data_IF_720029072232
#
_entry.id   IF_720029072232
#
_cell.length_a   1.000
_cell.length_b   1.000
_cell.length_c   1.000
_cell.angle_alpha   90.00
_cell.angle_beta   90.00
_cell.angle_gamma   90.00
#
_symmetry.space_group_name_H-M   'P 1'
#
loop_
_entity.id
_entity.type
_entity.pdbx_description
1 polymer ?
#
# COMPACT_ATOMS: atom_id res chain seq x y z
N UNK A 1 -6.47 -56.39 -38.34
CA UNK A 1 -7.15 -55.88 -39.14
C UNK A 1 -7.25 -54.08 -39.66
N UNK A 2 -5.36 -53.27 -39.31
CA UNK A 2 -4.58 -53.62 -40.31
C UNK A 2 -5.29 -52.51 -41.28
N UNK A 3 -4.42 -51.44 -42.40
CA UNK A 3 -3.40 -51.06 -41.45
C UNK A 3 -2.89 -49.34 -42.16
N UNK A 4 -2.68 -48.68 -41.81
CA UNK A 4 -1.34 -47.95 -42.05
C UNK A 4 -1.50 -47.87 -43.82
N UNK A 5 -0.71 -47.12 -44.49
CA UNK A 5 -0.24 -45.86 -44.22
C UNK A 5 -0.31 -44.03 -45.43
N UNK A 6 0.12 -43.05 -44.97
CA UNK A 6 1.01 -42.05 -44.09
C UNK A 6 1.80 -41.27 -44.77
N UNK A 7 1.91 -40.61 -45.91
CA UNK A 7 3.00 -39.19 -45.79
C UNK A 7 2.29 -37.90 -46.94
N UNK A 8 2.75 -37.24 -46.63
CA UNK A 8 3.26 -36.03 -47.67
C UNK A 8 4.21 -34.86 -46.39
N UNK A 9 5.34 -34.41 -45.92
CA UNK A 9 5.92 -33.90 -46.66
C UNK A 9 5.98 -32.15 -45.78
N UNK A 10 6.96 -31.49 -44.92
CA UNK A 10 7.32 -30.52 -45.11
C UNK A 10 8.23 -30.43 -45.97
N UNK A 11 8.56 -28.49 -46.45
CA UNK A 11 9.39 -27.79 -46.43
C UNK A 11 10.45 -26.72 -45.35
N UNK A 12 11.45 -27.05 -44.97
CA UNK A 12 12.59 -26.04 -45.00
C UNK A 12 12.95 -25.40 -46.12
N UNK A 13 13.74 -24.22 -46.08
CA UNK A 13 14.71 -23.90 -44.85
C UNK A 13 14.87 -22.43 -46.08
N UNK A 14 15.54 -21.81 -45.63
CA UNK A 14 16.85 -20.36 -45.29
C UNK A 14 17.03 -19.71 -44.25
N UNK A 15 18.20 -19.24 -44.43
CA UNK A 15 19.29 -18.89 -43.25
C UNK A 15 20.33 -18.16 -43.72
N UNK A 16 20.42 -16.68 -43.91
CA UNK A 16 21.74 -15.77 -43.78
C UNK A 16 21.67 -15.04 -42.96
N UNK A 17 22.42 -14.64 -41.72
CA UNK A 17 23.55 -14.51 -42.17
C UNK A 17 24.10 -12.72 -42.10
N UNK A 18 24.20 -12.54 -40.67
CA UNK A 18 25.11 -11.00 -40.76
C UNK A 18 25.82 -11.23 -39.27
N UNK A 19 27.38 -10.97 -39.73
CA UNK A 19 28.63 -10.69 -38.53
C UNK A 19 29.31 -9.83 -39.35
N UNK A 20 29.46 -9.30 -37.89
CA UNK A 20 30.46 -8.09 -37.88
C UNK A 20 30.48 -6.88 -37.44
N UNK A 21 30.55 -6.51 -35.74
CA UNK A 21 31.71 -6.07 -35.50
C UNK A 21 32.98 -4.90 -35.61
N UNK A 22 32.61 -3.99 -34.55
CA UNK A 22 33.40 -3.07 -34.23
C UNK A 22 33.34 -2.50 -32.36
N UNK A 23 34.56 -2.48 -31.31
CA UNK A 23 34.37 -2.23 -30.31
C UNK A 23 34.90 -1.09 -30.33
N UNK A 24 33.93 -0.06 -29.76
CA UNK A 24 35.10 0.97 -28.84
C UNK A 24 34.57 1.39 -27.54
N UNK A 25 35.34 1.60 -26.40
CA UNK A 25 34.92 1.76 -25.11
C UNK A 25 35.07 3.31 -25.11
N UNK A 26 34.30 4.25 -24.40
CA UNK A 26 34.64 5.63 -23.60
C UNK A 26 33.68 5.36 -22.37
N UNK A 27 33.80 6.51 -21.50
CA UNK A 27 33.53 6.69 -20.13
C UNK A 27 32.10 7.05 -19.70
N UNK A 28 31.78 6.97 -18.31
CA UNK A 28 30.69 7.82 -17.90
C UNK A 28 30.87 9.04 -17.63
N UNK A 29 29.58 9.89 -17.96
CA UNK A 29 29.76 11.21 -16.53
C UNK A 29 28.42 10.76 -16.08
N UNK A 30 28.38 10.74 -14.71
CA UNK A 30 27.32 10.40 -13.94
C UNK A 30 27.01 11.95 -13.22
N UNK A 31 26.16 12.79 -14.02
CA UNK A 31 25.33 14.22 -13.46
C UNK A 31 23.97 13.97 -13.53
N UNK A 32 23.28 12.51 -12.54
CA UNK A 32 21.96 12.69 -11.47
C UNK A 32 21.62 13.12 -10.51
N UNK A 33 21.27 14.78 -9.99
CA UNK A 33 21.68 14.97 -8.84
C UNK A 33 20.60 14.47 -8.08
N UNK A 34 21.19 13.21 -6.87
CA UNK A 34 19.73 12.98 -6.22
C UNK A 34 19.15 13.79 -5.34
N UNK A 35 17.65 14.22 -4.81
CA UNK A 35 17.12 14.60 -4.46
C UNK A 35 17.56 13.88 -2.89
N UNK A 36 18.40 14.68 -1.79
CA UNK A 36 18.19 14.40 -0.81
C UNK A 36 16.85 14.78 0.52
N UNK A 37 16.09 14.10 0.84
CA UNK A 37 15.30 14.33 1.80
C UNK A 37 16.05 14.60 3.18
N UNK A 38 15.89 16.21 3.28
CA UNK A 38 15.99 16.57 4.82
C UNK A 38 15.12 15.83 5.45
N UNK A 39 15.13 15.36 6.09
CA UNK A 39 13.34 15.31 7.73
C UNK A 39 13.98 13.91 8.47
N UNK A 40 14.03 14.04 9.39
CA UNK A 40 14.06 13.58 10.63
C UNK A 40 12.81 12.56 10.73
N UNK A 41 12.75 11.36 10.04
CA UNK A 41 11.63 9.97 10.17
C UNK A 41 12.33 8.99 10.02
N UNK A 42 12.37 8.20 10.90
CA UNK A 42 13.48 7.23 11.07
C UNK A 42 12.34 5.87 10.20
N UNK A 43 13.00 5.88 8.86
CA UNK A 43 12.44 4.78 7.98
C UNK A 43 12.40 2.98 8.36
N UNK A 44 11.06 3.43 8.82
CA UNK A 44 10.59 2.11 9.47
C UNK A 44 10.69 0.68 8.70
N UNK A 45 10.74 -0.32 9.10
CA UNK A 45 10.28 -1.76 8.44
C UNK A 45 8.66 -1.50 8.00
N UNK A 46 7.46 -1.18 8.44
CA UNK A 46 6.37 -0.51 8.23
C UNK A 46 6.39 -0.02 7.10
N UNK A 47 6.82 1.24 6.77
CA UNK A 47 6.76 1.65 5.85
C UNK A 47 7.20 1.53 4.62
N UNK A 48 8.33 0.47 4.53
CA UNK A 48 8.76 -0.64 3.84
C UNK A 48 7.73 -1.47 3.10
N UNK A 49 7.03 -2.59 4.10
CA UNK A 49 6.33 -3.48 3.81
C UNK A 49 4.83 -2.79 3.39
N UNK A 50 4.55 -1.98 3.99
CA UNK A 50 3.01 -1.28 3.25
C UNK A 50 3.39 -0.70 2.14
N UNK A 51 4.33 -0.10 1.64
CA UNK A 51 4.20 0.59 0.59
C UNK A 51 4.84 -0.01 -0.35
N UNK A 52 5.67 -1.40 -0.59
CA UNK A 52 5.29 -2.46 -0.89
C UNK A 52 4.57 -3.35 -1.83
N UNK A 53 3.35 -3.35 -0.47
CA UNK A 53 2.09 -4.40 -0.70
C UNK A 53 1.14 -3.48 -1.48
N UNK A 54 1.29 -2.61 -0.55
CA UNK A 54 0.26 -1.54 -1.58
C UNK A 54 0.40 -1.10 -2.85
N UNK A 55 1.39 -1.24 -3.21
CA UNK A 55 1.99 -0.23 -4.97
C UNK A 55 1.31 -1.44 -5.94
N UNK A 56 0.32 -1.81 -5.73
CA UNK A 56 -0.09 -2.60 -7.00
C UNK A 56 -1.54 -1.86 -7.27
N UNK A 57 -1.53 -0.73 -6.99
CA UNK A 57 -2.37 0.07 -7.89
C UNK A 57 -2.68 1.32 -7.10
N UNK A 58 -1.65 2.52 -7.69
CA UNK A 58 -2.53 3.92 -8.01
C UNK A 58 -0.60 4.81 -8.62
N UNK A 59 -1.11 5.19 -9.79
CA UNK A 59 -0.41 6.15 -11.03
C UNK A 59 -1.26 6.97 -11.03
N UNK A 60 -0.80 8.55 -10.75
CA UNK A 60 -1.37 10.16 -11.09
C UNK A 60 -1.75 10.42 -10.64
N UNK A 61 -1.17 11.35 -9.70
CA UNK A 61 -1.81 12.68 -9.48
C UNK A 61 -1.08 13.32 -9.08
N UNK A 62 -0.16 14.51 -9.63
CA UNK A 62 -0.21 15.58 -9.28
C UNK A 62 -0.67 16.65 -8.59
N UNK A 63 -0.32 17.50 -7.75
CA UNK A 63 -1.30 18.98 -6.98
C UNK A 63 -0.91 19.74 -8.15
N UNK A 64 -1.49 20.94 -8.63
CA UNK A 64 -1.40 22.16 -9.15
C UNK A 64 -1.30 22.98 -8.23
N UNK A 65 -0.42 23.91 -8.49
CA UNK A 65 0.37 25.42 -7.58
C UNK A 65 -0.98 26.54 -7.99
N UNK A 66 -0.59 27.07 -6.59
CA UNK A 66 -1.43 28.58 -6.46
C UNK A 66 -1.51 29.51 -7.34
N UNK A 67 -2.39 30.31 -7.76
CA UNK A 67 -1.86 31.92 -8.28
C UNK A 67 -2.73 32.95 -7.74
N UNK A 68 -2.77 33.85 -7.14
CA UNK A 68 -3.58 34.90 -6.63
C UNK A 68 -3.57 36.60 -7.43
N UNK A 69 -5.23 37.14 -7.55
CA UNK A 69 -5.00 38.32 -7.21
C UNK A 69 -5.92 38.84 -7.58
N UNK A 70 -6.65 40.31 -7.04
CA UNK A 70 -7.02 41.13 -6.97
C UNK A 70 -8.51 41.19 -7.33
N UNK A 71 -9.26 42.52 -6.86
CA UNK A 71 -9.61 43.98 -6.43
C UNK A 71 -10.97 44.65 -6.53
N UNK A 72 -11.14 45.48 -5.64
CA UNK A 72 -10.68 46.82 -4.57
C UNK A 72 -11.19 47.34 -3.31
N UNK A 73 -10.68 48.09 -2.77
CA UNK A 73 -11.50 49.37 -1.86
C UNK A 73 -12.97 49.00 -1.14
N UNK A 74 -13.29 50.55 -0.57
CA UNK A 74 -12.48 51.23 0.38
C UNK A 74 -13.43 51.51 1.64
N UNK A 75 -12.82 52.88 2.11
CA UNK A 75 -13.10 53.43 3.20
C UNK A 75 -12.59 52.61 4.94
N UNK A 76 -11.55 53.19 5.57
CA UNK A 76 -10.82 54.72 5.94
C UNK A 76 -11.21 55.21 7.13
N UNK A 77 -10.22 55.92 7.84
CA UNK A 77 -10.22 56.52 9.14
C UNK A 77 -10.57 55.70 9.95
N UNK A 78 -9.50 55.13 11.40
CA UNK A 78 -9.59 55.46 12.89
C UNK A 78 -8.19 55.22 12.84
N UNK A 79 -6.97 55.74 12.65
CA UNK A 79 -5.89 55.75 13.29
C UNK A 79 -5.65 56.34 14.27
N UNK A 80 -6.25 55.59 15.24
CA UNK A 80 -5.99 55.88 16.67
C UNK A 80 -6.63 54.94 18.15
N UNK A 81 -5.79 54.63 18.53
CA UNK A 81 -6.16 53.22 19.89
C UNK A 81 -5.46 51.81 19.24
N UNK A 82 -4.43 51.60 19.02
CA UNK A 82 -3.46 49.88 18.88
C UNK A 82 -2.60 49.88 19.92
N UNK A 83 -1.74 51.76 19.95
CA UNK A 83 -0.09 51.44 20.68
C UNK A 83 -1.23 51.47 22.73
N UNK A 84 -2.08 51.97 22.70
CA UNK A 84 -2.73 51.83 24.19
C UNK A 84 -3.31 50.43 24.43
N UNK A 85 -3.34 49.73 23.12
CA UNK A 85 -4.41 48.41 23.86
C UNK A 85 -3.29 48.00 24.00
N UNK A 86 -2.37 47.65 23.05
CA UNK A 86 -0.96 46.73 23.37
C UNK A 86 -0.04 46.25 24.66
N UNK A 87 -0.31 47.54 25.50
CA UNK A 87 0.06 47.82 26.84
C UNK A 87 -0.44 46.89 27.86
N UNK A 88 -1.92 47.13 27.81
CA UNK A 88 -3.08 46.74 28.32
C UNK A 88 -3.07 45.13 28.35
N UNK A 89 -2.43 44.38 27.00
CA UNK A 89 -2.48 43.00 26.78
C UNK A 89 -1.32 42.50 27.08
N UNK A 90 -0.16 43.19 26.98
CA UNK A 90 0.96 42.76 27.78
C UNK A 90 0.99 41.85 29.17
N UNK A 91 -0.11 42.47 29.81
CA UNK A 91 -0.33 41.75 31.26
C UNK A 91 -1.41 40.67 31.72
N UNK A 92 -2.07 40.86 30.71
CA UNK A 92 -3.29 39.63 30.77
C UNK A 92 -2.91 38.33 30.28
N UNK A 93 -2.94 37.82 31.04
CA UNK A 93 -2.89 36.32 30.85
C UNK A 93 -3.60 35.48 29.13
N UNK A 94 -2.03 35.12 28.07
CA UNK A 94 -2.93 34.48 27.22
C UNK A 94 -4.14 34.18 26.68
N UNK A 95 -4.61 33.31 27.47
CA UNK A 95 -6.20 33.18 27.21
C UNK A 95 -7.09 34.18 27.31
N UNK A 96 -6.89 35.06 27.35
CA UNK A 96 -7.67 36.59 26.95
C UNK A 96 -7.24 37.79 26.34
N UNK A 97 -6.21 37.29 25.59
CA UNK A 97 -6.03 38.31 24.47
C UNK A 97 -7.10 38.10 23.36
N UNK A 98 -7.70 39.44 23.04
CA UNK A 98 -8.73 39.68 22.12
C UNK A 98 -8.67 39.01 20.73
N UNK A 99 -7.38 38.64 20.10
CA UNK A 99 -6.73 38.14 18.86
C UNK A 99 -6.82 36.42 19.31
N UNK A 100 -6.64 36.53 20.53
CA UNK A 100 -6.40 34.87 20.80
C UNK A 100 -8.39 34.43 20.91
N UNK A 101 -8.73 35.06 21.60
CA UNK A 101 -10.52 35.10 21.46
C UNK A 101 -10.95 34.91 20.42
N UNK A 102 -10.36 35.90 19.25
CA UNK A 102 -10.93 36.15 17.74
C UNK A 102 -10.54 34.48 17.34
N UNK A 103 -9.20 34.28 17.01
CA UNK A 103 -9.05 33.15 16.31
C UNK A 103 -9.61 31.87 17.32
N UNK A 104 -9.90 31.64 18.73
CA UNK A 104 -10.88 30.62 19.20
C UNK A 104 -12.57 30.53 18.67
N UNK A 105 -13.15 31.78 18.45
CA UNK A 105 -14.14 32.50 17.70
C UNK A 105 -14.03 31.61 16.61
N UNK A 106 -13.22 31.80 15.82
CA UNK A 106 -13.30 31.58 14.15
C UNK A 106 -13.43 30.09 13.86
N UNK A 107 -11.85 29.30 15.43
CA UNK A 107 -11.63 27.92 15.12
C UNK A 107 -13.21 27.15 15.71
N UNK A 108 -13.92 27.35 16.67
CA UNK A 108 -14.78 27.43 16.71
C UNK A 108 -16.24 27.55 16.04
N UNK A 109 -16.30 28.15 15.18
CA UNK A 109 -17.27 28.29 14.19
C UNK A 109 -16.74 27.33 12.48
N UNK A 110 -15.97 27.41 12.44
CA UNK A 110 -15.09 26.30 11.50
C UNK A 110 -15.22 24.89 11.36
N UNK A 111 -15.22 24.78 13.38
CA UNK A 111 -15.43 23.15 13.52
C UNK A 111 -16.71 22.85 13.83
N UNK A 112 -17.88 24.22 13.93
CA UNK A 112 -19.08 23.72 13.78
C UNK A 112 -19.95 23.71 12.51
N UNK A 113 -19.40 24.47 11.60
CA UNK A 113 -19.45 24.11 10.22
C UNK A 113 -19.16 22.52 9.84
N UNK A 114 -17.80 22.51 9.80
CA UNK A 114 -16.95 20.85 9.74
C UNK A 114 -18.25 19.92 10.43
N UNK A 115 -18.12 20.16 11.51
CA UNK A 115 -19.45 18.87 12.58
C UNK A 115 -20.18 18.79 11.59
N UNK A 116 -20.82 19.95 11.29
CA UNK A 116 -22.49 19.70 10.59
C UNK A 116 -22.48 19.27 9.25
N UNK A 117 -21.38 20.00 7.88
CA UNK A 117 -20.93 18.98 6.88
C UNK A 117 -20.57 17.53 6.76
N UNK A 118 -19.65 17.38 7.91
CA UNK A 118 -19.52 15.82 8.23
C UNK A 118 -20.96 14.93 8.65
N UNK A 119 -21.87 15.99 9.65
CA UNK A 119 -23.22 14.88 10.14
C UNK A 119 -24.08 14.69 8.58
N UNK A 120 -24.26 15.41 7.73
CA UNK A 120 -24.54 15.65 6.55
C UNK A 120 -24.03 14.72 5.67
N UNK A 121 -23.01 14.86 5.32
CA UNK A 121 -22.25 13.60 4.50
C UNK A 121 -21.91 12.52 5.33
N UNK A 122 -22.23 12.35 6.27
CA UNK A 122 -22.35 10.76 7.36
C UNK A 122 -23.79 10.14 6.55
N UNK A 123 -24.64 11.28 7.18
CA UNK A 123 -25.92 10.86 6.95
C UNK A 123 -26.56 10.49 5.13
N UNK A 124 -26.18 11.43 4.18
CA UNK A 124 -26.14 11.07 2.79
C UNK A 124 -25.07 10.04 2.50
N UNK A 125 -24.00 9.11 2.89
CA UNK A 125 -23.77 8.40 2.54
C UNK A 125 -24.14 7.16 3.73
N UNK A 126 -25.09 7.07 4.53
CA UNK A 126 -25.80 5.80 5.03
C UNK A 126 -26.98 5.86 4.00
N UNK A 127 -27.63 6.60 3.66
CA UNK A 127 -28.70 6.64 2.55
C UNK A 127 -28.44 6.23 1.48
N UNK A 128 -26.72 6.50 0.38
CA UNK A 128 -26.39 6.19 -0.46
C UNK A 128 -25.89 4.44 -0.04
N UNK A 129 -25.14 4.37 1.03
CA UNK A 129 -24.81 2.91 1.01
C UNK A 129 -26.06 1.53 1.19
N UNK A 130 -27.21 2.25 1.92
CA UNK A 130 -28.25 1.66 2.04
C UNK A 130 -28.94 1.34 0.73
N UNK A 131 -29.39 2.34 0.11
CA UNK A 131 -29.58 2.27 -1.22
C UNK A 131 -29.03 1.47 -1.98
N UNK A 132 -27.91 1.44 -2.45
CA UNK A 132 -26.78 0.95 -2.99
C UNK A 132 -26.52 -0.43 -2.77
N UNK A 133 -26.79 -0.35 -1.78
CA UNK A 133 -26.51 -2.17 -0.68
C UNK A 133 -26.55 -3.46 -1.61
N UNK A 134 -25.58 -3.84 -2.29
CA UNK A 134 -25.66 -5.26 -3.20
C UNK A 134 -25.97 -4.78 -4.51
N UNK A 135 -25.37 -3.66 -5.10
CA UNK A 135 -25.11 -3.23 -6.41
C UNK A 135 -23.76 -2.97 -6.21
N UNK A 136 -22.84 -2.97 -7.24
CA UNK A 136 -21.81 -2.72 -7.16
C UNK A 136 -21.66 -1.34 -8.31
N UNK A 137 -20.28 -0.81 -7.73
CA UNK A 137 -20.35 1.22 -8.02
C UNK A 137 -20.58 1.06 -9.49
N UNK A 138 -20.11 0.39 -10.14
CA UNK A 138 -20.26 0.47 -11.90
C UNK A 138 -21.66 0.38 -12.12
N UNK A 139 -22.33 -0.30 -11.28
CA UNK A 139 -23.86 -0.46 -11.78
C UNK A 139 -24.67 1.09 -11.29
N UNK A 140 -24.22 1.10 -10.24
CA UNK A 140 -24.44 2.80 -9.51
C UNK A 140 -24.37 3.72 -10.39
N UNK A 141 -22.68 3.90 -11.08
CA UNK A 141 -22.99 4.43 -11.82
C UNK A 141 -23.71 4.55 -13.02
N UNK A 142 -24.05 3.58 -13.90
CA UNK A 142 -24.53 2.92 -15.27
C UNK A 142 -26.23 3.63 -14.92
N UNK A 143 -26.95 2.92 -13.82
CA UNK A 143 -27.91 3.69 -13.48
C UNK A 143 -28.00 5.06 -13.21
N UNK A 144 -27.12 5.78 -12.60
CA UNK A 144 -27.76 7.08 -12.41
C UNK A 144 -27.23 7.98 -13.80
N UNK A 145 -26.42 7.46 -14.73
CA UNK A 145 -26.00 7.84 -16.09
C UNK A 145 -27.63 7.98 -16.80
N UNK A 146 -28.02 6.30 -16.85
CA UNK A 146 -29.44 6.05 -17.62
C UNK A 146 -30.30 7.25 -16.90
N UNK A 147 -30.60 7.46 -15.74
CA UNK A 147 -31.65 8.52 -14.80
C UNK A 147 -31.36 9.96 -15.62
N UNK A 148 -29.96 10.42 -15.85
CA UNK A 148 -29.52 11.50 -16.17
C UNK A 148 -30.19 11.63 -17.71
N UNK A 149 -29.78 10.65 -18.49
CA UNK A 149 -29.90 10.32 -19.80
C UNK A 149 -31.52 10.76 -20.38
N UNK A 150 -32.29 9.78 -19.59
CA UNK A 150 -33.71 9.76 -19.67
C UNK A 150 -34.10 11.34 -19.00
N UNK A 151 -33.74 12.00 -18.92
CA UNK A 151 -33.80 14.10 -18.92
C UNK A 151 -33.01 14.75 -20.26
N UNK A 152 -31.92 14.33 -20.39
CA UNK A 152 -31.48 14.91 -21.62
C UNK A 152 -31.39 14.59 -23.06
N UNK A 153 -31.33 12.97 -22.79
CA UNK A 153 -31.64 12.15 -24.34
C UNK A 153 -32.42 11.15 -24.05
N UNK A 154 -33.71 10.84 -24.24
CA UNK A 154 -34.30 10.15 -24.34
C UNK A 154 -33.81 9.06 -25.26
N UNK A 155 -33.21 8.56 -26.14
CA UNK A 155 -32.98 8.23 -27.06
C UNK A 155 -31.52 6.91 -27.17
N UNK A 156 -30.72 7.94 -26.24
CA UNK A 156 -29.54 7.12 -25.83
C UNK A 156 -30.01 6.16 -24.46
N UNK A 157 -30.60 7.02 -23.67
CA UNK A 157 -31.36 6.24 -22.43
C UNK A 157 -32.00 4.66 -22.14
N UNK A 158 -32.79 4.92 -24.14
CA UNK A 158 -33.31 3.84 -24.37
C UNK A 158 -32.07 1.99 -24.87
N UNK A 159 -31.08 3.38 -25.37
CA UNK A 159 -30.53 1.88 -25.71
C UNK A 159 -29.37 1.47 -24.71
N UNK A 160 -29.02 2.27 -23.89
CA UNK A 160 -28.55 2.07 -22.37
C UNK A 160 -29.52 0.85 -21.70
N UNK A 161 -30.98 1.07 -21.94
CA UNK A 161 -31.81 0.36 -20.87
C UNK A 161 -32.40 -0.44 -21.47
N UNK A 162 -32.24 -0.69 -22.77
CA UNK A 162 -32.35 -1.66 -23.51
C UNK A 162 -31.69 -3.30 -23.21
N UNK A 163 -30.45 -3.33 -23.19
CA UNK A 163 -29.59 -4.74 -22.42
C UNK A 163 -30.28 -4.77 -21.23
N UNK A 164 -30.77 -4.01 -20.32
CA UNK A 164 -30.87 -4.67 -19.11
C UNK A 164 -32.19 -5.06 -19.26
N UNK A 165 -33.24 -4.49 -19.77
CA UNK A 165 -34.44 -4.81 -20.08
C UNK A 165 -34.81 -6.53 -20.78
N UNK A 166 -33.47 -6.45 -21.66
CA UNK A 166 -33.73 -7.86 -22.19
C UNK A 166 -33.56 -9.23 -21.23
N UNK A 167 -32.66 -8.84 -20.14
CA UNK A 167 -31.57 -9.43 -19.29
C UNK A 167 -33.29 -9.78 -18.08
N UNK A 168 -33.76 -8.83 -17.84
CA UNK A 168 -35.21 -8.84 -16.20
C UNK A 168 -36.02 -9.24 -17.47
N UNK A 169 -36.29 -9.57 -18.73
CA UNK A 169 -37.48 -10.05 -19.70
C UNK A 169 -37.04 -11.65 -20.17
N UNK A 170 -35.98 -12.02 -20.27
CA UNK A 170 -35.77 -13.42 -19.92
C UNK A 170 -35.57 -13.69 -19.17
N UNK A 171 -35.45 -13.36 -17.88
CA UNK A 171 -35.36 -13.81 -16.14
C UNK A 171 -36.90 -14.10 -16.04
N UNK A 172 -37.61 -12.94 -16.33
CA UNK A 172 -38.99 -13.27 -15.91
C UNK A 172 -39.75 -14.56 -17.07
N UNK A 173 -39.07 -14.90 -18.06
CA UNK A 173 -39.45 -15.72 -19.18
C UNK A 173 -40.27 -15.27 -20.04
N UNK A 174 -40.20 -13.18 -20.38
CA UNK A 174 -40.89 -12.77 -21.66
C UNK A 174 -40.92 -13.04 -23.02
N UNK A 175 -39.50 -13.18 -22.76
CA UNK A 175 -38.27 -13.57 -23.95
C UNK A 175 -37.92 -15.05 -23.45
N UNK A 176 -38.36 -15.99 -24.91
CA UNK A 176 -38.35 -17.77 -24.49
C UNK A 176 -37.02 -18.32 -25.00
N UNK A 177 -36.41 -18.54 -24.50
CA UNK A 177 -35.08 -19.15 -24.38
C UNK A 177 -34.92 -20.10 -25.88
N UNK A 178 -34.72 -20.06 -27.11
CA UNK A 178 -34.50 -20.33 -28.27
C UNK A 178 -34.79 -22.11 -28.69
N UNK A 179 -34.71 -23.03 -27.32
CA UNK A 179 -34.58 -24.32 -27.26
C UNK A 179 -36.14 -24.65 -27.09
N UNK A 180 -36.70 -23.90 -26.45
CA UNK A 180 -38.46 -23.75 -25.89
C UNK A 180 -39.02 -22.91 -27.13
N UNK A 181 -38.60 -22.06 -27.44
CA UNK A 181 -39.24 -21.44 -29.04
C UNK A 181 -39.20 -22.42 -30.12
N UNK A 182 -38.38 -23.47 -30.62
CA UNK A 182 -38.28 -24.45 -31.17
C UNK A 182 -39.54 -25.35 -30.96
N UNK A 183 -39.37 -25.86 -29.33
CA UNK A 183 -40.50 -26.91 -29.01
C UNK A 183 -42.01 -26.10 -29.26
N UNK A 184 -42.12 -25.35 -29.14
CA UNK A 184 -43.31 -24.11 -29.23
C UNK A 184 -43.85 -24.43 -30.99
N UNK A 185 -43.27 -24.07 -31.77
CA UNK A 185 -43.10 -23.70 -33.46
C UNK A 185 -43.23 -25.06 -33.79
N UNK A 186 -43.37 -26.01 -33.29
CA UNK A 186 -43.13 -27.31 -33.86
C UNK A 186 -44.08 -28.03 -32.97
N UNK A 187 -45.27 -27.27 -32.27
CA UNK A 187 -46.19 -27.98 -31.36
C UNK A 187 -45.98 -28.95 -30.45
N UNK A 188 -44.66 -29.18 -30.10
CA UNK A 188 -44.47 -30.31 -28.79
C UNK A 188 -44.64 -30.00 -27.52
N UNK A 189 -44.88 -28.52 -27.63
CA UNK A 189 -45.02 -27.63 -26.36
C UNK A 189 -46.11 -26.57 -26.50
N UNK A 190 -46.95 -26.43 -25.27
CA UNK A 190 -47.71 -24.88 -25.34
C UNK A 190 -46.59 -23.68 -24.57
N UNK A 191 -47.46 -22.83 -25.48
CA UNK A 191 -46.60 -21.50 -25.04
C UNK A 191 -46.49 -20.61 -23.58
N UNK A 192 -47.65 -21.23 -23.26
CA UNK A 192 -47.83 -21.07 -21.72
C UNK A 192 -47.03 -21.96 -20.91
N UNK A 193 -46.94 -22.97 -20.81
CA UNK A 193 -45.76 -23.91 -20.54
C UNK A 193 -44.54 -24.23 -20.68
N UNK A 194 -43.87 -23.16 -21.73
CA UNK A 194 -42.47 -22.64 -22.20
C UNK A 194 -42.59 -21.36 -21.37
N UNK A 195 -43.07 -20.73 -21.20
CA UNK A 195 -42.54 -19.69 -20.79
C UNK A 195 -42.74 -19.96 -19.05
N UNK A 196 -43.17 -20.94 -18.55
CA UNK A 196 -43.19 -21.30 -17.42
C UNK A 196 -42.09 -21.82 -17.12
N UNK A 197 -41.40 -22.96 -18.09
CA UNK A 197 -40.43 -23.59 -17.50
C UNK A 197 -39.06 -22.92 -17.93
N UNK A 198 -39.61 -21.50 -19.45
CA UNK A 198 -38.25 -20.17 -19.53
C UNK A 198 -37.93 -19.87 -17.95
N UNK A 199 -39.15 -19.15 -16.87
CA UNK A 199 -39.08 -18.78 -15.73
C UNK A 199 -38.50 -19.09 -14.61
N UNK A 200 -38.42 -20.90 -15.19
CA UNK A 200 -37.54 -21.79 -13.72
C UNK A 200 -36.11 -22.04 -13.96
N UNK A 201 -36.01 -22.20 -15.44
CA UNK A 201 -34.35 -22.11 -15.61
C UNK A 201 -33.44 -21.05 -15.57
N UNK A 202 -34.40 -19.92 -15.38
CA UNK A 202 -33.47 -18.66 -16.07
C UNK A 202 -33.55 -18.32 -14.04
N UNK A 203 -34.68 -18.75 -13.23
CA UNK A 203 -34.64 -18.52 -11.84
C UNK A 203 -33.47 -19.29 -11.22
N UNK A 204 -33.09 -20.58 -11.63
CA UNK A 204 -31.58 -21.31 -11.23
C UNK A 204 -30.20 -21.30 -11.71
N UNK A 205 -30.47 -20.91 -12.93
CA UNK A 205 -29.32 -19.96 -13.94
C UNK A 205 -28.47 -18.66 -12.48
N UNK A 206 -29.73 -17.81 -12.27
CA UNK A 206 -29.23 -16.76 -11.86
C UNK A 206 -29.18 -16.96 -10.21
N UNK A 207 -30.05 -18.02 -9.62
CA UNK A 207 -29.41 -18.25 -8.17
C UNK A 207 -27.91 -19.03 -8.46
N UNK A 208 -27.40 -19.96 -9.40
CA UNK A 208 -26.22 -20.68 -9.71
C UNK A 208 -25.35 -19.46 -9.99
N UNK A 209 -25.39 -18.26 -10.81
CA UNK A 209 -24.48 -17.45 -10.99
C UNK A 209 -24.08 -16.83 -9.61
N UNK A 210 -25.23 -15.84 -9.12
CA UNK A 210 -25.06 -15.67 -7.94
C UNK A 210 -24.15 -15.85 -6.69
N UNK A 211 -24.48 -17.34 -6.39
CA UNK A 211 -23.68 -18.41 -5.77
C UNK A 211 -22.29 -18.43 -5.84
N UNK A 212 -22.05 -18.30 -7.40
CA UNK A 212 -20.93 -18.60 -7.44
C UNK A 212 -20.11 -17.03 -7.41
N UNK A 213 -20.80 -16.04 -8.14
CA UNK A 213 -20.21 -14.55 -7.69
C UNK A 213 -19.84 -14.50 -6.02
N UNK A 214 -20.83 -14.57 -4.85
CA UNK A 214 -20.54 -14.54 -3.67
C UNK A 214 -19.88 -15.92 -3.19
N UNK A 215 -19.52 -16.14 -4.00
CA UNK A 215 -18.25 -17.57 -3.20
C UNK A 215 -17.11 -17.00 -4.07
N UNK A 216 -16.99 -16.73 -5.23
CA UNK A 216 -15.20 -15.71 -5.90
C UNK A 216 -15.24 -14.69 -4.29
N UNK A 217 -16.28 -13.64 -4.71
CA UNK A 217 -16.00 -12.46 -3.45
C UNK A 217 -15.51 -13.19 -2.00
N UNK A 218 -15.92 -14.10 -1.34
CA UNK A 218 -15.22 -14.62 -0.40
C UNK A 218 -14.16 -15.14 -0.21
N UNK A 219 -14.11 -15.82 -0.94
CA UNK A 219 -12.65 -16.66 -1.37
C UNK A 219 -11.08 -15.39 -1.65
N UNK A 220 -11.86 -14.26 -1.97
CA UNK A 220 -10.91 -13.07 -2.44
C UNK A 220 -10.79 -12.45 -0.93
N UNK A 221 -11.87 -12.36 -0.02
CA UNK A 221 -11.84 -11.61 0.91
C UNK A 221 -11.17 -12.14 1.97
N UNK A 222 -11.27 -13.55 1.49
CA UNK A 222 -10.53 -14.60 2.79
C UNK A 222 -9.03 -14.85 2.26
N UNK A 223 -9.06 -14.09 1.20
CA UNK A 223 -7.38 -14.05 0.51
C UNK A 223 -6.60 -13.25 0.86
N UNK A 224 -7.59 -11.68 1.43
CA UNK A 224 -6.50 -10.41 1.31
C UNK A 224 -6.89 -10.50 3.00
N UNK A 225 -7.81 -11.05 3.62
CA UNK A 225 -7.80 -10.99 4.95
C UNK A 225 -6.54 -11.46 5.92
N UNK A 226 -6.30 -12.92 5.11
CA UNK A 226 -5.10 -14.11 5.32
C UNK A 226 -3.73 -12.57 5.23
N UNK A 227 -3.60 -11.95 4.17
CA UNK A 227 -2.40 -11.52 3.64
C UNK A 227 -2.11 -10.12 4.90
N UNK A 228 -2.95 -9.85 5.18
CA UNK A 228 -3.32 -8.24 6.29
C UNK A 228 -3.00 -9.30 7.44
N UNK A 229 -3.17 -10.28 8.04
CA UNK A 229 -2.89 -11.32 9.25
C UNK A 229 -1.43 -11.38 9.32
N UNK A 230 -1.08 -11.81 8.36
CA UNK A 230 0.24 -12.41 8.26
C UNK A 230 1.42 -11.11 7.79
N UNK A 231 0.77 -10.42 7.63
CA UNK A 231 1.48 -8.79 7.28
C UNK A 231 1.84 -8.11 8.78
N UNK A 232 0.55 -8.34 9.74
CA UNK A 232 0.17 -7.21 10.72
C UNK A 232 1.49 -8.36 11.63
N UNK A 233 1.19 -9.63 11.70
CA UNK A 233 2.43 -10.72 12.60
C UNK A 233 3.56 -10.53 12.35
N UNK A 234 3.77 -10.03 10.79
CA UNK A 234 5.13 -10.29 10.83
C UNK A 234 5.48 -8.68 11.01
N UNK A 235 5.06 -7.53 10.84
CA UNK A 235 5.25 -6.69 11.67
C UNK A 235 5.48 -6.37 12.85
N UNK A 236 4.85 -6.79 13.44
CA UNK A 236 4.62 -6.90 15.03
C UNK A 236 6.22 -8.24 15.72
N UNK A 237 6.42 -8.97 14.82
CA UNK A 237 7.82 -9.84 14.75
C UNK A 237 9.15 -8.90 14.70
N UNK A 238 8.90 -8.02 13.52
CA UNK A 238 10.15 -7.47 12.98
C UNK A 238 10.15 -6.02 14.24
N UNK A 239 9.21 -5.47 15.14
CA UNK A 239 9.44 -4.62 16.01
C UNK A 239 9.98 -5.22 17.43
N UNK A 240 9.72 -6.05 17.73
CA UNK A 240 10.16 -7.63 18.51
C UNK A 240 11.81 -7.92 18.40
N UNK A 241 12.39 -7.85 17.37
CA UNK A 241 13.84 -8.76 16.63
C UNK A 241 14.84 -7.23 16.61
N UNK A 242 13.83 -6.04 16.04
CA UNK A 242 14.06 -4.81 16.32
C UNK A 242 14.88 -3.90 17.55
N UNK A 243 13.95 -4.12 18.88
CA UNK A 243 13.85 -4.19 20.34
C UNK A 243 14.85 -4.95 20.43
N UNK A 244 15.24 -6.50 20.28
CA UNK A 244 16.44 -7.20 20.47
C UNK A 244 17.70 -6.67 20.16
N UNK A 245 17.59 -6.55 19.52
CA UNK A 245 18.62 -6.00 18.21
C UNK A 245 19.51 -4.50 18.70
N UNK A 246 18.65 -3.54 19.25
CA UNK A 246 18.86 -2.28 20.27
C UNK A 246 19.58 -2.77 20.94
N UNK A 247 19.31 -3.69 21.87
CA UNK A 247 20.02 -4.33 23.31
C UNK A 247 21.21 -4.85 22.91
N UNK A 248 21.34 -5.66 22.12
CA UNK A 248 22.56 -6.33 21.80
C UNK A 248 23.94 -5.52 21.31
N UNK A 249 23.48 -4.43 20.52
CA UNK A 249 24.14 -4.11 19.41
C UNK A 249 24.60 -2.80 20.01
N UNK A 250 25.67 -2.01 20.55
CA UNK A 250 25.56 -0.40 20.72
C UNK A 250 26.10 0.11 19.54
N UNK A 251 26.16 -0.14 18.47
CA UNK A 251 26.56 0.42 17.33
C UNK A 251 25.12 0.15 16.14
N UNK A 252 24.13 -0.25 16.77
CA UNK A 252 22.69 -0.48 16.15
C UNK A 252 22.05 0.70 15.07
N UNK A 253 22.35 1.72 16.12
CA UNK A 253 21.68 3.22 15.03
C UNK A 253 22.06 3.50 13.89
N UNK A 254 23.16 3.25 13.92
CA UNK A 254 23.91 3.65 12.56
C UNK A 254 24.15 2.53 11.47
N UNK A 255 23.48 1.06 11.96
CA UNK A 255 23.12 0.35 11.05
C UNK A 255 21.83 -0.16 10.71
N UNK A 256 20.62 0.72 11.33
CA UNK A 256 19.65 0.78 11.66
C UNK A 256 18.93 0.96 9.72
N UNK A 257 19.08 2.11 9.68
CA UNK A 257 19.00 2.51 7.72
C UNK A 257 19.65 1.27 7.06
N UNK A 258 21.34 1.22 7.28
CA UNK A 258 21.50 0.40 6.06
C UNK A 258 20.43 -1.44 6.00
N UNK A 259 20.20 -1.72 7.29
CA UNK A 259 19.73 -2.84 7.50
C UNK A 259 18.40 -2.73 6.78
N UNK A 260 17.27 -1.89 6.81
CA UNK A 260 16.27 -1.60 6.36
C UNK A 260 16.27 -1.17 4.91
N UNK A 261 16.94 -0.70 4.41
CA UNK A 261 17.31 -0.57 3.15
C UNK A 261 17.61 -2.11 2.67
N UNK A 262 18.83 -2.84 2.90
CA UNK A 262 19.04 -3.77 2.86
C UNK A 262 17.78 -5.18 2.79
N UNK A 263 16.69 -4.66 3.68
CA UNK A 263 15.12 -5.75 4.07
C UNK A 263 14.55 -5.50 2.94
N UNK A 264 14.29 -4.23 2.46
CA UNK A 264 13.42 -3.73 1.25
C UNK A 264 14.06 -4.29 -0.29
N UNK A 265 15.31 -4.21 -0.40
CA UNK A 265 15.75 -4.45 -1.62
C UNK A 265 15.76 -6.03 -1.71
N UNK A 266 15.76 -7.17 -0.41
CA UNK A 266 15.82 -8.52 -0.73
C UNK A 266 14.45 -8.89 -0.31
N UNK A 267 12.90 -8.31 -0.26
CA UNK A 267 11.87 -8.55 -0.50
C UNK A 267 10.97 -7.80 -1.55
N UNK A 268 11.81 -6.97 -2.11
CA UNK A 268 10.76 -6.22 -3.36
C UNK A 268 12.02 -7.14 -4.40
N UNK A 269 13.10 -7.96 -4.33
CA UNK A 269 13.51 -9.09 -5.37
C UNK A 269 12.52 -10.53 -5.00
N UNK A 270 11.99 -10.70 -3.91
CA UNK A 270 11.22 -11.60 -3.58
C UNK A 270 9.44 -11.60 -4.27
N UNK A 271 9.11 -10.68 -4.66
CA UNK A 271 7.94 -10.68 -4.97
C UNK A 271 8.21 -10.18 -6.06
N UNK A 272 9.32 -9.29 -7.02
CA UNK A 272 9.71 -10.01 -8.04
C UNK A 272 9.78 -11.55 -8.71
N UNK A 273 10.35 -11.92 -7.86
CA UNK A 273 10.39 -13.80 -8.09
C UNK A 273 9.23 -14.52 -8.14
N UNK A 274 7.81 -13.44 -7.78
CA UNK A 274 6.20 -13.84 -7.64
C UNK A 274 6.22 -14.88 -6.19
N UNK A 275 7.38 -14.73 -5.40
CA UNK A 275 7.33 -15.32 -4.06
C UNK A 275 6.39 -14.75 -2.99
N UNK A 276 5.58 -14.45 -2.66
CA UNK A 276 4.89 -13.47 -1.84
C UNK A 276 5.55 -14.05 -0.48
N UNK A 277 5.09 -13.15 0.65
CA UNK A 277 5.08 -13.62 2.00
C UNK A 277 3.82 -14.47 2.57
N UNK A 278 4.51 -15.83 2.69
CA UNK A 278 3.29 -17.31 3.20
C UNK A 278 3.64 -16.81 4.61
N UNK A 279 4.51 -16.65 5.58
CA UNK A 279 4.28 -16.51 7.28
C UNK A 279 5.07 -15.30 7.66
N UNK A 280 4.76 -14.80 8.98
CA UNK A 280 5.62 -14.24 9.74
C UNK A 280 7.08 -14.48 9.69
N UNK A 281 7.40 -15.95 10.00
CA UNK A 281 8.96 -16.50 9.93
C UNK A 281 9.49 -16.22 8.53
N UNK A 282 9.40 -16.35 7.57
CA UNK A 282 9.95 -15.85 6.19
C UNK A 282 10.38 -14.63 6.23
N UNK A 283 9.26 -13.16 6.79
CA UNK A 283 9.91 -12.55 6.81
C UNK A 283 11.31 -11.99 8.19
N UNK A 284 11.75 -12.85 9.42
CA UNK A 284 12.10 -13.02 10.26
C UNK A 284 13.26 -12.90 9.23
N UNK A 285 13.65 -14.10 8.83
CA UNK A 285 14.94 -14.56 7.71
C UNK A 285 15.43 -13.79 7.30
N UNK A 286 14.65 -13.11 6.39
CA UNK A 286 14.63 -11.88 5.98
C UNK A 286 15.50 -10.33 6.60
N UNK A 287 14.90 -10.75 7.00
CA UNK A 287 15.53 -9.29 7.82
C UNK A 287 17.09 -10.19 9.06
N UNK A 288 16.98 -11.00 9.42
CA UNK A 288 18.27 -11.66 9.94
C UNK A 288 19.13 -11.75 9.12
N UNK A 289 19.16 -11.92 7.45
CA UNK A 289 20.27 -12.11 6.62
C UNK A 289 20.05 -10.75 6.36
N UNK A 290 19.26 -9.26 5.97
CA UNK A 290 20.02 -7.98 5.92
C UNK A 290 20.67 -7.49 6.64
N UNK A 291 20.37 -8.02 7.86
CA UNK A 291 21.27 -7.67 9.54
C UNK A 291 22.87 -8.77 8.97
N UNK A 292 22.91 -9.52 8.49
CA UNK A 292 23.96 -10.07 8.67
C UNK A 292 25.35 -9.69 7.18
N UNK A 293 24.24 -9.40 6.19
CA UNK A 293 24.57 -8.84 4.65
C UNK A 293 25.66 -7.43 5.17
N UNK A 294 24.86 -6.40 6.23
CA UNK A 294 24.97 -4.89 6.59
C UNK A 294 26.55 -5.06 7.64
N UNK A 295 26.63 -6.14 8.45
CA UNK A 295 27.21 -6.57 9.23
C UNK A 295 28.68 -6.87 9.09
N UNK A 296 28.58 -7.82 7.82
CA UNK A 296 29.80 -7.74 6.71
C UNK A 296 30.38 -6.61 6.28
N UNK A 297 29.39 -6.40 5.48
CA UNK A 297 30.25 -4.95 5.24
C UNK A 297 30.83 -3.75 5.91
N UNK A 298 30.16 -3.61 6.97
CA UNK A 298 30.84 -2.76 8.44
C UNK A 298 32.29 -3.29 8.66
N UNK A 299 32.21 -4.77 8.62
CA UNK A 299 33.62 -5.74 9.05
C UNK A 299 34.69 -5.54 8.26
N UNK A 300 33.82 -5.74 6.83
CA UNK A 300 34.98 -5.33 6.15
C UNK A 300 35.77 -3.72 5.75
N UNK A 301 34.60 -2.98 6.60
CA UNK A 301 35.28 -1.39 6.30
C UNK A 301 35.96 -1.40 7.85
N UNK A 302 35.69 -1.52 8.65
CA UNK A 302 36.61 -1.25 10.02
C UNK A 302 37.98 -1.51 9.74
N UNK A 303 39.18 -0.48 10.32
CA UNK A 303 40.20 -0.57 10.45
C UNK A 303 40.81 -1.63 11.10
N UNK A 304 41.50 -2.21 10.44
CA UNK A 304 42.51 -3.76 11.34
C UNK A 304 43.26 -2.55 12.31
N UNK A 305 43.14 -3.00 13.77
CA UNK A 305 43.37 -2.72 15.04
C UNK A 305 45.28 -2.86 14.40
N UNK A 306 46.14 -1.53 14.39
CA UNK A 306 47.47 -1.03 13.95
C UNK A 306 47.65 -2.19 15.70
N UNK A 307 48.63 -2.50 15.95
CA UNK A 307 49.27 -3.46 16.75
C UNK A 307 49.90 -1.92 17.69
N UNK A 308 49.77 -1.63 18.96
CA UNK A 308 49.75 -0.66 19.79
C UNK A 308 51.37 -1.23 20.07
N UNK A 309 52.46 -0.52 19.51
CA UNK A 309 53.76 -0.21 19.93
C UNK A 309 53.85 -0.21 21.65
N UNK A 310 54.29 -1.00 22.38
CA UNK A 310 53.76 -1.13 23.69
C UNK A 310 55.29 -0.15 24.36
N UNK A 311 54.97 0.70 24.51
CA UNK A 311 55.95 1.65 24.83
C UNK A 311 56.71 1.15 26.03
N UNK A 312 57.79 0.67 25.66
CA UNK A 312 58.49 -0.39 26.78
C UNK A 312 59.26 0.57 28.08
N UNK A 313 58.80 1.20 28.91
CA UNK A 313 59.50 2.43 29.61
C UNK A 313 60.84 1.47 30.15
N UNK A 314 61.96 1.98 30.07
CA UNK A 314 63.14 1.27 30.66
C UNK A 314 63.23 1.74 31.83
N UNK A 315 62.30 0.80 33.23
CA UNK A 315 62.62 1.70 34.47
C UNK A 315 62.52 0.03 34.64
N UNK A 316 63.90 -0.28 35.30
CA UNK A 316 64.03 -1.90 35.72
C UNK A 316 63.93 -1.43 37.38
N UNK A 317 63.07 -2.26 37.86
CA UNK A 317 62.36 -2.43 39.46
C UNK A 317 61.19 -2.46 39.86
N UNK A 318 60.68 -3.10 39.53
CA UNK A 318 59.17 -3.84 40.71
C UNK A 318 58.68 -4.81 40.29
N UNK A 319 58.90 -6.32 41.15
CA UNK A 319 58.36 -7.63 40.88
C UNK A 319 56.94 -7.51 41.24
N UNK A 320 56.22 -7.32 39.95
CA UNK A 320 54.63 -7.32 40.17
C UNK A 320 54.38 -8.57 40.82
N UNK A 321 53.91 -8.63 42.21
CA UNK A 321 53.07 -10.41 42.57
C UNK A 321 51.73 -10.35 41.74
N UNK A 322 51.63 -11.29 41.11
CA UNK A 322 50.00 -12.00 40.35
C UNK A 322 49.07 -11.20 41.22
N UNK A 323 47.70 -10.75 40.54
CA UNK A 323 46.84 -10.35 41.83
C UNK A 323 46.24 -11.78 41.89
N UNK A 324 45.92 -11.86 43.49
CA UNK A 324 45.63 -13.38 43.52
C UNK A 324 44.13 -13.75 43.08
N UNK A 325 43.61 -14.78 42.23
CA UNK A 325 42.42 -15.16 41.85
C UNK A 325 41.52 -15.72 42.79
N UNK A 326 41.92 -16.01 44.08
CA UNK A 326 40.68 -16.77 45.08
C UNK A 326 41.73 -16.23 46.25
N UNK A 327 40.40 -16.58 47.62
CA UNK A 327 40.56 -16.49 48.62
C UNK A 327 41.85 -17.14 49.05
N UNK A 328 41.76 -18.33 48.83
CA UNK A 328 43.15 -19.40 49.40
C UNK A 328 44.62 -19.13 48.96
N UNK A 329 44.70 -17.99 47.75
CA UNK A 329 46.01 -17.36 47.16
C UNK A 329 45.98 -16.08 47.83
N UNK A 330 45.01 -15.71 48.64
CA UNK A 330 45.31 -14.35 49.14
C UNK A 330 45.97 -14.93 50.73
N UNK A 331 45.98 -15.91 51.17
CA UNK A 331 46.34 -16.67 52.80
C UNK A 331 47.61 -17.09 52.59
N UNK A 332 47.47 -17.77 50.90
CA UNK A 332 49.34 -18.69 50.68
C UNK A 332 50.20 -17.42 50.77
N UNK A 333 49.81 -16.05 50.35
CA UNK A 333 50.52 -14.81 50.05
C UNK A 333 51.15 -14.56 52.00
N UNK A 334 50.71 -14.90 52.65
CA UNK A 334 50.47 -13.69 53.59
C UNK A 334 51.23 -14.85 54.79
N UNK A 335 51.80 -16.01 54.72
CA UNK A 335 51.77 -16.90 55.93
C UNK A 335 53.53 -18.07 54.83
N UNK A 336 54.42 -16.83 54.51
CA UNK A 336 55.73 -17.14 54.37
C UNK A 336 56.61 -15.87 54.68
#
# INVERSE_FOLDING_TARGET
>A
MDQFEGQTESPAVDHEQYEGATAEAEQADASGVSPTPEGDESFNAMDIINQMTSREGDEGAEPPAAEASEESESEDEEETTEEEQEEQDKDLPFHKHPRFQEVIAQKNEFKGLAEQREQELNGFKSEVQELFSGLDQQEVMDALEIARLMKSDPQAAFEKLTPVYSRAASLNGHILPDDLQQEVDSGYMTQERAQELARYRAQQEFQQSRDQASQKQRSEQEQQGQQDQVMQEATQGLEALEANWKKGDPDYEVKQGPIFDRFAVLMQQRMAEGQPLKSQQEVLDLAEKAKQEVEQRFAALRPKKKPVKQIRSTSPGATAKAKPQSVMDIINQHTS
#
